data_IF_438890679662
#
_entry.id   IF_438890679662
#
_cell.length_a   1.000
_cell.length_b   1.000
_cell.length_c   1.000
_cell.angle_alpha   90.00
_cell.angle_beta   90.00
_cell.angle_gamma   90.00
#
_symmetry.space_group_name_H-M   'P 1'
#
loop_
_entity.id
_entity.type
_entity.pdbx_description
1 polymer ?
#
# COMPACT_ATOMS: atom_id res chain seq x y z
N UNK A 1 9.25 -6.40 65.42
CA UNK A 1 7.42 -7.05 65.76
C UNK A 1 7.27 -7.60 63.88
N UNK A 2 7.67 -8.62 63.58
CA UNK A 2 7.33 -8.96 62.07
C UNK A 2 5.69 -9.40 61.91
N UNK A 3 5.26 -8.35 60.71
CA UNK A 3 4.03 -7.77 60.73
C UNK A 3 3.34 -9.54 60.13
N UNK A 4 2.41 -10.39 60.91
CA UNK A 4 1.87 -11.10 60.95
C UNK A 4 0.53 -11.39 59.47
N UNK A 5 0.53 -10.27 58.92
CA UNK A 5 -0.50 -10.39 57.91
C UNK A 5 -0.25 -10.51 56.69
N UNK A 6 0.54 -11.35 56.02
CA UNK A 6 1.58 -11.09 54.60
C UNK A 6 0.51 -12.16 54.18
N UNK A 7 0.06 -12.55 53.15
CA UNK A 7 -0.55 -13.59 52.48
C UNK A 7 0.24 -14.17 50.97
N UNK A 8 0.83 -15.49 51.46
CA UNK A 8 1.42 -16.00 50.29
C UNK A 8 1.08 -16.29 49.75
N UNK A 9 1.24 -17.01 48.22
CA UNK A 9 0.31 -18.15 47.54
C UNK A 9 1.74 -17.70 46.17
N UNK A 10 1.72 -19.24 45.80
CA UNK A 10 2.90 -19.57 44.30
C UNK A 10 4.06 -18.94 44.75
N UNK A 11 4.28 -17.84 43.80
CA UNK A 11 5.69 -17.01 43.57
C UNK A 11 5.69 -15.33 44.16
N UNK A 12 4.20 -15.45 44.49
CA UNK A 12 3.93 -14.27 45.11
C UNK A 12 3.58 -13.99 46.98
N UNK A 13 3.79 -12.53 47.08
CA UNK A 13 3.37 -12.05 48.65
C UNK A 13 2.12 -10.66 48.36
N UNK A 14 1.42 -11.05 49.03
CA UNK A 14 0.57 -10.05 49.41
C UNK A 14 0.18 -9.03 50.59
N UNK A 15 0.49 -8.04 50.22
CA UNK A 15 0.60 -7.17 51.58
C UNK A 15 -1.19 -6.56 51.69
N UNK A 16 -1.76 -6.97 52.75
CA UNK A 16 -3.35 -6.20 52.51
C UNK A 16 -3.13 -4.67 53.13
N UNK A 17 -2.30 -4.28 54.12
CA UNK A 17 -1.97 -3.41 54.90
C UNK A 17 -1.29 -2.04 53.93
N UNK A 18 -0.22 -2.32 52.98
CA UNK A 18 0.18 -1.51 52.13
C UNK A 18 -0.83 -1.98 50.83
N UNK A 19 -1.84 -2.15 50.43
CA UNK A 19 -2.14 -2.17 49.15
C UNK A 19 -1.16 -3.08 48.58
N UNK A 20 0.04 -3.71 48.27
CA UNK A 20 0.69 -4.48 47.40
C UNK A 20 0.81 -5.73 47.54
N UNK A 21 1.28 -6.35 46.15
CA UNK A 21 1.16 -7.72 45.54
C UNK A 21 2.87 -7.54 45.06
N UNK A 22 3.83 -8.37 45.93
CA UNK A 22 5.35 -8.48 44.99
C UNK A 22 5.34 -9.32 44.65
N UNK A 23 6.09 -9.77 43.13
CA UNK A 23 6.13 -11.25 42.27
C UNK A 23 7.70 -11.06 41.94
N UNK A 24 8.34 -11.60 42.20
CA UNK A 24 9.69 -11.40 40.94
C UNK A 24 10.27 -10.15 41.53
N UNK A 25 10.84 -9.45 42.79
CA UNK A 25 10.71 -8.12 42.65
C UNK A 25 10.11 -7.14 42.14
N UNK A 26 9.08 -6.97 41.09
CA UNK A 26 8.34 -6.18 40.73
C UNK A 26 6.64 -5.96 42.18
N UNK A 27 6.64 -4.40 42.17
CA UNK A 27 5.76 -4.03 43.18
C UNK A 27 4.24 -3.56 42.27
N UNK A 28 2.95 -4.70 42.41
CA UNK A 28 1.80 -4.30 42.02
C UNK A 28 1.48 -3.68 42.98
N UNK A 29 0.69 -2.10 42.46
CA UNK A 29 -0.18 -1.38 43.74
C UNK A 29 -1.78 -1.77 43.49
N UNK A 30 -2.18 -1.88 44.00
CA UNK A 30 -3.99 -2.12 44.14
C UNK A 30 -4.23 -1.25 45.01
N UNK A 31 -5.80 -0.58 44.41
CA UNK A 31 -6.60 0.15 45.00
C UNK A 31 -7.16 -0.61 46.35
N UNK A 32 -7.65 0.67 47.33
CA UNK A 32 -8.18 -0.11 48.49
C UNK A 32 -9.06 -1.22 48.19
N UNK A 33 -10.71 -0.62 47.38
CA UNK A 33 -11.19 -2.08 47.04
C UNK A 33 -11.03 -3.18 46.54
N UNK A 34 -9.36 -2.86 45.66
CA UNK A 34 -9.02 -4.39 45.10
C UNK A 34 -8.27 -4.96 45.88
N UNK A 35 -7.78 -4.35 46.55
CA UNK A 35 -7.32 -5.00 47.92
C UNK A 35 -7.80 -5.81 48.85
N UNK A 36 -9.27 -4.86 49.16
CA UNK A 36 -10.01 -5.90 49.96
C UNK A 36 -11.06 -6.57 49.47
N UNK A 37 -11.09 -7.12 47.84
CA UNK A 37 -11.66 -7.96 47.75
C UNK A 37 -10.22 -9.29 46.96
N UNK A 38 -9.67 -8.86 47.12
CA UNK A 38 -8.26 -10.16 47.29
C UNK A 38 -8.14 -10.74 48.18
N UNK A 39 -7.80 -10.19 49.36
CA UNK A 39 -7.77 -10.05 50.39
C UNK A 39 -9.55 -11.29 51.03
N UNK A 40 -10.21 -10.67 50.96
CA UNK A 40 -11.57 -11.81 50.81
C UNK A 40 -11.48 -13.24 50.12
N UNK A 41 -10.94 -13.43 49.33
CA UNK A 41 -11.07 -14.46 48.47
C UNK A 41 -9.79 -15.41 48.63
N UNK A 42 -9.05 -14.42 49.00
CA UNK A 42 -7.82 -15.14 49.77
C UNK A 42 -7.43 -15.89 50.84
N UNK A 43 -8.62 -15.34 51.80
CA UNK A 43 -9.03 -15.42 53.32
C UNK A 43 -9.48 -16.87 53.04
N UNK A 44 -10.16 -17.38 51.94
CA UNK A 44 -11.48 -18.62 51.53
C UNK A 44 -10.65 -19.10 50.53
N UNK A 45 -9.37 -19.49 50.23
CA UNK A 45 -9.59 -20.31 48.93
C UNK A 45 -10.48 -21.22 48.53
N UNK A 46 -11.05 -21.50 47.03
CA UNK A 46 -11.86 -22.18 46.81
C UNK A 46 -13.64 -21.71 47.09
N UNK A 47 -13.61 -21.21 48.16
CA UNK A 47 -14.86 -20.82 48.02
C UNK A 47 -15.63 -19.85 47.61
N UNK A 48 -16.82 -20.02 46.98
CA UNK A 48 -17.50 -18.80 46.20
C UNK A 48 -18.15 -17.61 47.04
N UNK A 49 -17.77 -16.40 46.51
CA UNK A 49 -18.81 -15.20 47.72
C UNK A 49 -19.42 -14.72 45.78
N UNK A 50 -20.66 -14.84 46.81
CA UNK A 50 -21.96 -14.04 45.72
C UNK A 50 -21.66 -12.81 45.31
N UNK A 51 -21.87 -11.90 44.69
CA UNK A 51 -21.77 -10.53 44.36
C UNK A 51 -22.74 -9.85 45.31
N UNK A 52 -23.01 -10.32 46.05
CA UNK A 52 -23.73 -9.38 47.06
C UNK A 52 -23.10 -9.30 48.79
N UNK A 53 -22.31 -10.96 48.87
CA UNK A 53 -21.56 -10.85 49.93
C UNK A 53 -20.23 -10.20 49.78
N UNK A 54 -19.85 -10.13 48.26
CA UNK A 54 -18.43 -8.81 48.07
C UNK A 54 -18.85 -7.74 48.17
N UNK A 55 -19.86 -7.19 47.58
CA UNK A 55 -20.39 -6.02 47.67
C UNK A 55 -20.37 -5.46 49.51
N UNK A 56 -21.05 -6.01 50.22
CA UNK A 56 -20.80 -5.99 51.54
C UNK A 56 -20.32 -6.05 52.61
N UNK A 57 -19.21 -6.48 52.05
CA UNK A 57 -17.69 -7.23 52.65
C UNK A 57 -17.10 -5.62 52.54
N UNK A 58 -16.85 -5.28 51.40
CA UNK A 58 -15.90 -3.82 50.26
C UNK A 58 -16.22 -3.09 50.78
N UNK A 59 -17.84 -2.66 50.38
CA UNK A 59 -18.32 -1.36 50.50
C UNK A 59 -19.40 -1.15 51.31
N UNK A 60 -19.67 -1.78 52.62
CA UNK A 60 -20.26 -1.91 53.80
C UNK A 60 -20.65 0.20 53.93
N UNK A 61 -22.47 0.39 53.73
CA UNK A 61 -22.60 1.79 53.49
C UNK A 61 -21.93 3.40 52.76
N UNK A 62 -20.74 2.65 52.10
CA UNK A 62 -20.27 3.96 50.53
C UNK A 62 -20.07 3.63 49.40
N UNK A 63 -20.91 2.88 49.03
CA UNK A 63 -21.09 2.52 47.45
C UNK A 63 -22.91 2.19 47.30
N UNK A 64 -23.54 2.89 46.40
CA UNK A 64 -24.74 2.88 46.53
C UNK A 64 -25.55 1.90 45.09
N UNK A 65 -24.27 1.03 44.45
CA UNK A 65 -24.90 -0.01 43.12
C UNK A 65 -24.07 -1.28 43.27
N UNK A 66 -24.42 -2.31 43.39
CA UNK A 66 -24.13 -3.45 43.25
C UNK A 66 -23.23 -3.76 41.67
N UNK A 67 -23.42 -3.14 40.64
CA UNK A 67 -22.39 -3.49 39.48
C UNK A 67 -20.53 -2.82 39.61
N UNK A 68 -20.42 -2.43 41.53
CA UNK A 68 -19.57 -1.83 41.28
C UNK A 68 -18.00 -3.46 41.46
N UNK A 69 -19.06 -4.35 41.57
CA UNK A 69 -18.71 -5.89 42.58
C UNK A 69 -17.50 -6.28 40.94
N UNK A 70 -18.45 -6.43 39.60
CA UNK A 70 -17.99 -7.07 38.19
C UNK A 70 -17.45 -6.24 37.50
N UNK A 71 -17.05 -4.93 37.80
CA UNK A 71 -16.25 -3.68 37.79
C UNK A 71 -14.93 -4.25 37.95
N UNK A 72 -14.67 -3.76 39.47
CA UNK A 72 -13.53 -3.81 39.92
C UNK A 72 -12.71 -5.17 40.17
N UNK A 73 -13.80 -6.63 39.90
CA UNK A 73 -12.95 -7.47 39.30
C UNK A 73 -12.58 -7.66 38.23
N UNK A 74 -13.10 -7.12 37.03
CA UNK A 74 -12.56 -6.66 36.12
C UNK A 74 -10.71 -6.21 36.14
N UNK A 75 -10.72 -4.95 36.90
CA UNK A 75 -9.76 -4.26 36.74
C UNK A 75 -8.61 -4.92 37.30
N UNK A 76 -9.15 -5.60 38.58
CA UNK A 76 -8.00 -6.51 39.41
C UNK A 76 -8.10 -7.38 38.68
N UNK A 77 -8.28 -8.03 37.92
CA UNK A 77 -8.08 -9.50 36.94
C UNK A 77 -6.63 -8.32 35.60
N UNK A 78 -7.56 -7.59 34.89
CA UNK A 78 -6.46 -7.11 33.86
C UNK A 78 -5.19 -6.39 34.81
N UNK A 79 -5.25 -6.49 36.13
CA UNK A 79 -3.62 -6.07 36.65
C UNK A 79 -3.01 -7.26 36.86
N UNK A 80 -3.62 -8.23 37.35
CA UNK A 80 -3.67 -9.21 37.53
C UNK A 80 -2.95 -10.49 36.48
N UNK A 81 -3.61 -10.31 35.25
CA UNK A 81 -3.21 -11.28 34.45
C UNK A 81 -1.85 -10.32 33.70
N UNK A 82 -1.84 -9.17 33.58
CA UNK A 82 -0.78 -8.47 32.84
C UNK A 82 0.53 -8.94 33.32
N UNK A 83 0.38 -9.19 34.65
CA UNK A 83 2.17 -9.96 35.79
C UNK A 83 1.81 -11.45 35.60
N UNK A 84 0.75 -12.32 34.66
CA UNK A 84 0.78 -13.52 34.73
C UNK A 84 0.90 -13.93 35.95
N UNK A 85 -0.45 -13.31 36.82
CA UNK A 85 -0.89 -13.69 37.53
C UNK A 85 -2.72 -14.42 37.64
N UNK A 86 -3.05 -15.83 37.46
CA UNK A 86 -4.03 -16.16 37.17
C UNK A 86 -5.28 -16.70 38.73
N UNK A 87 -5.49 -15.60 39.56
CA UNK A 87 -5.94 -16.10 40.91
C UNK A 87 -7.62 -16.30 40.71
N UNK A 88 -8.80 -15.32 40.15
CA UNK A 88 -9.61 -14.43 40.47
C UNK A 88 -10.75 -15.72 39.60
N UNK A 89 -11.51 -16.86 39.47
CA UNK A 89 -12.23 -17.48 38.79
C UNK A 89 -13.83 -17.26 38.91
N UNK A 90 -14.51 -17.08 38.20
CA UNK A 90 -16.27 -17.00 37.56
C UNK A 90 -16.66 -18.11 37.77
N UNK A 91 -17.58 -18.31 38.34
CA UNK A 91 -18.62 -19.44 39.13
C UNK A 91 -19.83 -18.47 38.44
N UNK A 92 -20.51 -19.75 37.27
CA UNK A 92 -21.10 -18.91 36.14
C UNK A 92 -22.66 -18.93 37.55
N UNK A 93 -23.45 -18.07 37.36
CA UNK A 93 -24.41 -17.92 38.05
C UNK A 93 -24.49 -17.43 39.60
N UNK A 94 -23.30 -18.20 40.23
CA UNK A 94 -22.92 -17.82 41.81
C UNK A 94 -22.16 -16.67 41.97
N UNK A 95 -21.13 -16.54 41.62
CA UNK A 95 -20.02 -15.34 42.27
C UNK A 95 -18.66 -15.75 41.55
N UNK A 96 -17.61 -15.88 42.77
CA UNK A 96 -16.30 -15.49 41.81
C UNK A 96 -15.54 -16.31 43.51
N UNK A 97 -14.45 -17.13 43.25
CA UNK A 97 -13.58 -17.81 43.85
C UNK A 97 -11.93 -17.41 43.49
N UNK A 98 -11.19 -17.60 44.93
CA UNK A 98 -9.67 -17.76 44.27
C UNK A 98 -9.34 -19.28 43.91
N UNK A 99 -9.02 -19.40 42.99
CA UNK A 99 -8.36 -20.53 42.55
C UNK A 99 -6.84 -20.64 42.69
N UNK A 100 -5.97 -20.82 44.32
CA UNK A 100 -4.52 -20.99 44.48
C UNK A 100 -4.43 -22.12 43.82
N UNK A 101 -4.59 -23.26 43.17
CA UNK A 101 -4.32 -24.28 43.04
C UNK A 101 -4.23 -24.37 41.10
N UNK A 102 -4.58 -23.08 40.83
CA UNK A 102 -4.43 -23.24 39.18
C UNK A 102 -5.15 -24.24 38.24
N UNK A 103 -6.12 -24.80 39.19
CA UNK A 103 -6.45 -25.93 38.02
C UNK A 103 -7.69 -25.28 36.75
N UNK A 104 -8.05 -23.97 37.19
CA UNK A 104 -9.16 -23.65 36.18
C UNK A 104 -8.26 -23.09 34.71
N UNK A 105 -7.26 -22.72 35.18
CA UNK A 105 -6.22 -21.84 34.28
C UNK A 105 -5.42 -22.70 33.52
N UNK A 106 -5.15 -24.18 33.95
CA UNK A 106 -4.13 -25.00 33.35
C UNK A 106 -5.41 -25.68 32.92
N UNK A 107 -6.76 -26.10 32.85
CA UNK A 107 -7.57 -26.49 32.09
C UNK A 107 -8.13 -25.73 30.77
N UNK A 108 -7.94 -24.76 30.80
CA UNK A 108 -7.88 -23.61 29.68
C UNK A 108 -6.33 -23.76 28.93
N UNK A 109 -5.25 -24.37 29.11
CA UNK A 109 -4.28 -24.70 28.59
C UNK A 109 -4.45 -25.95 27.58
N UNK A 110 -5.55 -25.56 26.29
CA UNK A 110 -6.41 -26.46 25.33
C UNK A 110 -5.55 -27.86 25.26
N UNK A 111 -6.33 -28.88 25.18
CA UNK A 111 -6.12 -30.13 24.35
C UNK A 111 -4.63 -30.06 23.33
N UNK A 112 -3.83 -30.00 23.93
CA UNK A 112 -2.17 -30.42 22.40
C UNK A 112 -2.22 -30.43 21.46
N UNK A 113 -3.37 -32.20 21.57
CA UNK A 113 -3.70 -32.30 20.33
C UNK A 113 -4.41 -31.87 19.39
N UNK A 114 -6.08 -31.02 20.00
CA UNK A 114 -6.38 -30.34 18.60
C UNK A 114 -5.72 -29.04 18.14
N UNK A 115 -4.83 -28.04 19.32
CA UNK A 115 -4.36 -27.07 18.73
C UNK A 115 -3.17 -27.57 17.83
N UNK A 116 -2.18 -28.79 17.88
CA UNK A 116 -1.72 -29.04 16.87
C UNK A 116 -1.83 -29.58 15.54
N UNK A 117 -3.31 -30.38 15.70
CA UNK A 117 -4.08 -30.58 14.81
C UNK A 117 -4.24 -29.05 13.73
N UNK A 118 -4.82 -28.10 14.56
CA UNK A 118 -5.47 -27.20 13.78
C UNK A 118 -4.35 -26.12 13.81
N UNK A 119 -2.97 -25.86 14.44
CA UNK A 119 -1.89 -25.69 13.69
C UNK A 119 -1.59 -26.28 12.65
N UNK A 120 -1.47 -27.86 12.45
CA UNK A 120 -1.13 -28.24 11.56
C UNK A 120 -1.75 -27.71 10.06
N UNK A 121 -3.33 -27.63 10.08
CA UNK A 121 -4.08 -27.21 9.35
C UNK A 121 -4.08 -25.88 8.53
N UNK A 122 -3.50 -24.79 10.02
CA UNK A 122 -3.27 -23.93 9.41
C UNK A 122 -2.11 -23.70 8.90
N UNK A 123 -1.06 -24.38 9.06
CA UNK A 123 0.34 -24.75 8.56
C UNK A 123 -0.05 -24.99 6.75
N UNK A 124 -0.86 -26.22 6.76
CA UNK A 124 -0.72 -26.78 6.03
C UNK A 124 -1.92 -25.87 4.64
N UNK A 125 -2.24 -25.03 5.05
CA UNK A 125 -3.02 -23.68 4.59
C UNK A 125 -2.24 -22.75 4.17
N UNK A 126 -1.66 -21.91 4.92
CA UNK A 126 -0.57 -21.04 4.62
C UNK A 126 0.43 -21.69 3.63
N UNK A 127 1.13 -22.45 3.83
CA UNK A 127 1.80 -23.50 2.97
C UNK A 127 1.39 -23.71 1.81
N UNK A 128 -0.39 -23.96 1.49
CA UNK A 128 -1.13 -23.69 0.16
C UNK A 128 -1.14 -22.36 -0.22
N UNK A 129 -1.06 -21.70 0.70
CA UNK A 129 -1.27 -20.23 0.53
C UNK A 129 -0.45 -19.42 -0.09
N UNK A 130 1.30 -20.06 0.22
CA UNK A 130 1.93 -19.86 0.37
C UNK A 130 2.75 -20.13 -1.40
N UNK A 131 2.48 -21.34 -1.18
CA UNK A 131 2.51 -22.21 -2.80
C UNK A 131 1.33 -21.62 -3.78
N UNK A 132 -0.06 -21.47 -3.19
CA UNK A 132 -0.88 -20.62 -4.55
C UNK A 132 -0.38 -19.00 -4.74
N UNK A 133 0.47 -18.29 -3.55
CA UNK A 133 0.76 -16.64 -4.16
C UNK A 133 2.21 -17.37 -4.58
N UNK A 134 2.61 -18.61 -4.36
CA UNK A 134 4.25 -18.57 -5.33
C UNK A 134 4.15 -19.24 -6.91
N UNK A 135 2.64 -20.15 -6.72
CA UNK A 135 2.11 -20.37 -8.26
C UNK A 135 1.36 -19.13 -8.68
N UNK A 136 0.36 -18.08 -7.98
CA UNK A 136 0.17 -17.08 -8.60
C UNK A 136 1.43 -15.87 -9.39
N UNK A 137 2.38 -15.77 -7.79
CA UNK A 137 3.98 -15.62 -8.55
C UNK A 137 4.74 -16.39 -9.56
N UNK A 138 4.43 -17.86 -9.73
CA UNK A 138 4.95 -18.28 -10.94
C UNK A 138 4.09 -18.18 -11.96
N UNK A 139 2.87 -17.97 -12.35
CA UNK A 139 1.98 -17.61 -13.15
C UNK A 139 2.32 -16.37 -13.62
N UNK A 140 2.10 -15.04 -12.23
CA UNK A 140 3.89 -13.92 -12.77
C UNK A 140 4.93 -14.30 -13.14
N UNK A 141 5.04 -15.43 -13.98
CA UNK A 141 5.99 -15.08 -14.46
C UNK A 141 6.68 -13.83 -15.08
N UNK A 142 7.62 -13.23 -14.83
CA UNK A 142 7.81 -12.12 -15.11
C UNK A 142 8.43 -12.24 -16.71
N UNK A 143 7.33 -12.72 -17.39
CA UNK A 143 7.71 -12.43 -18.19
C UNK A 143 7.96 -11.04 -19.43
N UNK A 144 9.07 -10.69 -19.10
CA UNK A 144 9.94 -9.44 -19.87
C UNK A 144 8.59 -9.20 -20.74
N UNK A 145 8.76 -7.62 -20.27
CA UNK A 145 7.21 -6.96 -21.16
C UNK A 145 8.03 -6.58 -22.69
N UNK A 146 7.51 -7.05 -23.74
CA UNK A 146 8.07 -6.59 -25.11
C UNK A 146 7.02 -5.94 -25.37
N UNK A 147 7.57 -5.41 -26.59
CA UNK A 147 6.24 -5.33 -28.22
C UNK A 147 6.33 -6.01 -29.31
N UNK A 148 5.30 -6.28 -29.15
CA UNK A 148 4.14 -7.44 -30.15
C UNK A 148 3.81 -6.37 -31.32
N UNK A 149 3.94 -7.13 -32.19
CA UNK A 149 3.29 -6.86 -33.50
C UNK A 149 1.87 -7.63 -33.78
N UNK A 150 0.72 -6.19 -33.47
CA UNK A 150 -1.02 -6.83 -33.43
C UNK A 150 -0.87 -7.12 -35.16
N UNK A 151 -0.74 -6.25 -35.76
CA UNK A 151 -1.38 -6.67 -37.11
C UNK A 151 0.36 -5.38 -37.79
N UNK A 152 0.18 -5.37 -39.20
CA UNK A 152 0.90 -4.12 -39.89
C UNK A 152 0.54 -3.13 -39.39
N UNK A 153 1.96 -2.65 -39.04
CA UNK A 153 2.42 -0.85 -38.75
C UNK A 153 1.56 -0.93 -37.54
N UNK A 154 0.79 -2.20 -36.52
CA UNK A 154 0.59 -1.18 -35.23
C UNK A 154 1.08 -2.49 -34.25
N UNK A 155 1.65 -1.80 -33.54
CA UNK A 155 2.42 -2.52 -32.19
C UNK A 155 1.76 -1.69 -30.83
N UNK A 156 1.66 -3.26 -30.11
CA UNK A 156 1.85 -3.16 -28.32
C UNK A 156 2.31 -3.45 -27.27
N UNK A 157 2.56 -3.49 -26.53
CA UNK A 157 2.93 -4.18 -24.93
C UNK A 157 2.42 -5.53 -24.52
N UNK A 158 2.94 -6.39 -24.65
CA UNK A 158 2.73 -7.47 -24.16
C UNK A 158 1.41 -7.63 -23.13
N UNK A 159 1.61 -6.80 -22.05
CA UNK A 159 0.39 -6.72 -21.18
C UNK A 159 -0.41 -5.87 -21.62
N UNK A 160 -0.75 -5.48 -22.84
CA UNK A 160 -1.57 -4.50 -22.95
C UNK A 160 -3.28 -5.06 -23.14
N UNK A 161 -4.20 -4.42 -22.23
CA UNK A 161 -5.45 -4.85 -22.70
C UNK A 161 -6.26 -4.91 -23.89
N UNK A 162 -7.33 -6.04 -24.57
CA UNK A 162 -7.60 -5.90 -25.21
C UNK A 162 -8.38 -4.90 -25.85
N UNK A 163 -8.58 -4.35 -27.21
CA UNK A 163 -9.22 -2.99 -27.77
C UNK A 163 -9.46 -3.49 -29.33
N UNK A 164 -10.68 -3.15 -29.53
CA UNK A 164 -11.16 -3.15 -30.69
C UNK A 164 -11.18 -1.65 -31.67
N UNK A 165 -10.62 -1.95 -33.28
CA UNK A 165 -10.58 -0.82 -33.90
C UNK A 165 -10.92 -0.72 -35.55
N UNK A 166 -11.81 -0.07 -36.22
CA UNK A 166 -11.10 -0.31 -37.88
C UNK A 166 -10.41 0.11 -38.84
N UNK A 167 -9.69 -1.27 -39.28
CA UNK A 167 -8.27 -1.18 -39.84
C UNK A 167 -8.62 -0.04 -40.82
N UNK A 168 -9.27 0.53 -41.65
CA UNK A 168 -9.57 1.78 -42.51
C UNK A 168 -9.05 2.55 -42.37
N UNK A 169 -8.82 2.86 -40.78
CA UNK A 169 -8.33 4.46 -40.57
C UNK A 169 -7.27 4.57 -40.15
N UNK A 170 -6.41 3.50 -40.70
CA UNK A 170 -5.08 3.21 -40.53
C UNK A 170 -4.17 3.99 -41.57
N UNK A 171 -2.81 4.93 -41.70
CA UNK A 171 -2.22 5.36 -42.41
C UNK A 171 -1.00 4.70 -42.86
N UNK A 172 -1.20 4.32 -44.31
CA UNK A 172 0.08 3.40 -44.83
C UNK A 172 1.51 3.94 -44.41
N UNK A 173 1.70 5.18 -44.26
CA UNK A 173 3.25 5.81 -44.05
C UNK A 173 3.54 6.41 -42.09
N UNK A 174 2.25 5.71 -41.52
CA UNK A 174 2.12 5.52 -39.89
C UNK A 174 2.56 4.33 -39.38
N UNK A 175 3.72 4.08 -38.50
CA UNK A 175 3.22 2.96 -37.34
C UNK A 175 2.79 3.26 -36.14
N UNK A 176 1.80 2.65 -35.58
CA UNK A 176 1.25 3.15 -34.51
C UNK A 176 1.99 2.00 -33.38
N UNK A 177 1.35 2.45 -31.90
CA UNK A 177 1.79 2.41 -30.84
C UNK A 177 1.05 2.25 -29.71
N UNK A 178 -0.15 1.34 -29.22
CA UNK A 178 -1.14 1.29 -28.89
C UNK A 178 -0.99 0.51 -27.32
N UNK A 179 -1.60 1.14 -26.37
CA UNK A 179 -1.11 0.39 -25.06
C UNK A 179 -2.00 0.73 -24.29
N UNK A 180 -3.18 0.10 -23.92
CA UNK A 180 -4.44 -0.18 -23.37
C UNK A 180 -4.52 -0.73 -21.82
N UNK A 181 -5.17 0.01 -20.77
CA UNK A 181 -4.63 -0.42 -19.74
C UNK A 181 -5.98 -0.19 -18.72
N UNK A 182 -6.08 -0.40 -17.49
CA UNK A 182 -7.68 -0.43 -16.92
C UNK A 182 -8.02 1.29 -16.63
N UNK A 183 -6.69 2.17 -16.61
CA UNK A 183 -7.79 3.37 -16.23
C UNK A 183 -7.35 4.59 -17.44
N UNK A 184 -6.26 3.86 -18.40
CA UNK A 184 -5.78 4.76 -19.87
C UNK A 184 -5.69 4.22 -20.55
N UNK A 185 -6.39 4.82 -22.44
CA UNK A 185 -5.79 4.37 -23.25
C UNK A 185 -4.47 4.94 -23.96
N UNK A 186 -3.47 4.60 -24.46
CA UNK A 186 -2.26 5.42 -24.88
C UNK A 186 -2.11 4.87 -25.79
N UNK A 187 -2.09 6.25 -26.95
CA UNK A 187 -1.75 6.17 -28.23
C UNK A 187 -0.78 6.67 -28.59
N UNK A 188 0.60 6.22 -29.52
CA UNK A 188 2.11 7.11 -30.24
C UNK A 188 1.48 6.69 -31.38
N UNK A 189 1.94 7.66 -32.46
CA UNK A 189 2.01 7.12 -33.70
C UNK A 189 3.23 7.83 -34.13
N UNK A 190 4.12 7.22 -35.05
CA UNK A 190 5.03 7.69 -35.65
C UNK A 190 5.03 7.47 -37.36
N UNK A 191 5.17 8.48 -38.03
CA UNK A 191 5.49 8.69 -39.11
C UNK A 191 6.61 8.31 -39.74
N UNK A 192 6.63 7.33 -40.67
CA UNK A 192 8.04 6.76 -41.72
C UNK A 192 8.00 7.60 -42.65
N UNK A 193 9.40 8.19 -42.86
CA UNK A 193 9.95 8.23 -44.02
C UNK A 193 11.13 7.40 -44.53
N UNK A 194 10.86 6.26 -45.21
CA UNK A 194 11.52 5.05 -45.14
C UNK A 194 11.94 4.09 -44.15
N UNK A 195 12.92 4.03 -43.54
CA UNK A 195 12.80 3.53 -42.30
C UNK A 195 13.26 4.60 -40.83
N UNK A 196 12.98 5.96 -41.08
CA UNK A 196 13.07 6.64 -40.26
C UNK A 196 11.81 7.48 -39.77
N UNK A 197 11.61 7.93 -38.38
CA UNK A 197 10.86 8.66 -37.66
C UNK A 197 10.65 9.93 -38.03
N UNK A 198 10.17 10.34 -38.95
CA UNK A 198 10.01 11.72 -38.75
C UNK A 198 9.07 12.90 -37.95
N UNK A 199 8.25 12.06 -37.25
CA UNK A 199 7.44 12.82 -36.70
C UNK A 199 7.10 11.74 -35.69
N UNK A 200 6.22 12.53 -34.41
CA UNK A 200 5.71 11.42 -33.16
C UNK A 200 4.59 12.18 -33.17
N UNK A 201 3.88 11.47 -32.73
CA UNK A 201 2.15 11.82 -31.83
C UNK A 201 2.10 11.09 -30.57
N UNK A 202 1.45 11.71 -29.62
CA UNK A 202 1.47 10.89 -28.25
C UNK A 202 -0.08 11.68 -27.43
N UNK A 203 -0.54 10.99 -27.40
CA UNK A 203 -2.00 10.87 -26.56
C UNK A 203 -2.23 9.74 -25.64
N UNK A 204 -2.76 10.34 -24.30
CA UNK A 204 -3.00 9.60 -23.04
C UNK A 204 -4.66 9.93 -23.17
N UNK A 205 -5.48 8.95 -23.03
CA UNK A 205 -7.19 9.04 -22.73
C UNK A 205 -6.85 8.27 -21.53
N UNK A 206 -7.83 9.38 -20.35
CA UNK A 206 -8.11 8.77 -19.53
C UNK A 206 -9.75 7.85 -18.99
N UNK A 207 -9.71 6.83 -18.45
CA UNK A 207 -10.75 5.35 -19.04
C UNK A 207 -11.53 5.86 -17.49
N UNK A 208 -12.82 5.30 -17.37
CA UNK A 208 -13.09 5.13 -16.14
C UNK A 208 -13.99 4.09 -16.00
N UNK A 209 -13.84 3.93 -16.82
CA UNK A 209 -14.59 1.83 -16.93
C UNK A 209 -13.91 0.95 -17.41
N UNK A 210 -13.60 -0.04 -16.59
CA UNK A 210 -12.76 -1.31 -17.43
C UNK A 210 -13.48 -2.30 -18.22
N UNK A 211 -14.54 -1.97 -18.83
CA UNK A 211 -14.95 -2.69 -20.27
C UNK A 211 -14.48 -3.76 -20.91
N UNK A 212 -14.76 -4.50 -21.20
CA UNK A 212 -13.80 -5.44 -21.98
C UNK A 212 -13.84 -5.05 -23.70
N UNK A 213 -14.60 -4.34 -23.89
CA UNK A 213 -14.21 -4.07 -25.53
C UNK A 213 -14.37 -2.71 -26.02
N UNK A 214 -13.32 -1.69 -25.42
CA UNK A 214 -13.19 -0.54 -26.18
C UNK A 214 -12.82 -0.62 -26.95
N UNK A 215 -13.67 0.45 -28.23
CA UNK A 215 -13.82 0.88 -29.44
C UNK A 215 -13.15 2.02 -29.53
N UNK A 216 -11.76 2.07 -29.96
CA UNK A 216 -10.65 3.22 -30.30
C UNK A 216 -11.06 4.19 -31.51
N UNK A 217 -11.14 2.83 -32.77
CA UNK A 217 -11.34 3.77 -33.95
C UNK A 217 -11.52 5.33 -33.84
N UNK A 218 -12.40 5.97 -33.18
CA UNK A 218 -12.24 7.57 -33.16
C UNK A 218 -10.48 7.97 -33.08
N UNK A 219 -9.98 7.39 -32.08
CA UNK A 219 -8.75 8.37 -31.48
C UNK A 219 -7.82 7.86 -32.34
N UNK A 220 -7.69 6.94 -33.17
CA UNK A 220 -7.19 6.26 -34.53
C UNK A 220 -6.92 6.93 -35.49
N UNK A 221 -8.07 7.34 -35.71
CA UNK A 221 -9.22 8.58 -37.00
C UNK A 221 -8.16 9.97 -36.35
N UNK A 222 -7.90 10.32 -35.17
CA UNK A 222 -8.07 11.49 -34.80
C UNK A 222 -6.20 12.13 -34.84
N UNK A 223 -5.61 11.17 -34.97
CA UNK A 223 -3.93 10.99 -35.10
C UNK A 223 -3.65 12.45 -35.95
N UNK A 224 -2.92 13.21 -35.13
CA UNK A 224 -2.44 14.41 -36.21
C UNK A 224 -0.64 15.15 -36.13
N UNK A 225 -0.53 14.64 -37.54
CA UNK A 225 0.89 15.40 -36.97
C UNK A 225 0.87 17.18 -36.90
N UNK A 226 1.60 17.45 -35.63
CA UNK A 226 1.66 18.80 -35.95
C UNK A 226 3.03 19.15 -36.30
N UNK A 227 3.68 20.14 -36.35
CA UNK A 227 4.95 20.53 -37.19
C UNK A 227 5.69 19.97 -36.25
N UNK A 228 7.18 19.76 -35.91
CA UNK A 228 7.96 19.46 -35.52
C UNK A 228 8.45 20.12 -34.28
N UNK A 229 8.88 19.24 -33.20
CA UNK A 229 9.62 20.04 -32.11
C UNK A 229 11.04 20.55 -32.62
N UNK A 230 12.00 21.67 -32.77
CA UNK A 230 12.93 21.92 -32.61
C UNK A 230 13.94 20.66 -31.98
N UNK A 231 14.47 20.31 -33.29
CA UNK A 231 15.86 19.59 -33.09
C UNK A 231 17.46 20.40 -32.19
N UNK A 232 16.90 20.88 -30.88
CA UNK A 232 17.70 21.29 -30.30
C UNK A 232 19.54 20.62 -30.07
N UNK A 233 20.44 20.99 -31.16
CA UNK A 233 21.82 19.98 -30.71
C UNK A 233 22.20 19.30 -29.80
N UNK A 234 22.16 17.95 -30.60
CA UNK A 234 22.34 17.00 -29.64
C UNK A 234 23.72 16.57 -29.35
N UNK A 235 23.28 15.97 -27.54
CA UNK A 235 24.33 16.21 -26.63
C UNK A 235 25.10 15.07 -27.02
N UNK A 236 26.89 15.40 -27.01
CA UNK A 236 27.89 14.28 -27.54
C UNK A 236 28.43 13.71 -25.88
N UNK A 237 27.78 14.01 -24.96
CA UNK A 237 27.91 12.85 -23.78
C UNK A 237 27.24 11.44 -23.89
N UNK A 238 27.90 10.78 -23.78
CA UNK A 238 27.97 9.21 -24.33
C UNK A 238 26.84 8.46 -23.12
N UNK A 239 26.96 8.87 -22.13
CA UNK A 239 26.64 8.36 -20.24
C UNK A 239 25.48 8.98 -19.98
N UNK A 240 24.99 10.32 -20.68
CA UNK A 240 23.40 10.80 -20.47
C UNK A 240 22.42 11.00 -21.51
N UNK A 241 21.20 10.13 -21.05
CA UNK A 241 20.38 10.21 -22.21
C UNK A 241 19.37 11.04 -21.86
N UNK A 242 19.50 12.06 -22.61
CA UNK A 242 18.23 13.39 -22.63
C UNK A 242 17.18 12.58 -23.42
N UNK A 243 15.55 12.23 -22.39
CA UNK A 243 14.72 11.92 -23.45
C UNK A 243 13.18 13.02 -23.42
N UNK A 244 12.53 13.78 -24.47
CA UNK A 244 11.53 14.59 -23.89
C UNK A 244 10.35 13.91 -25.08
N UNK A 245 9.35 14.02 -24.48
CA UNK A 245 7.77 14.24 -24.96
C UNK A 245 6.86 15.05 -24.82
N UNK A 246 5.59 15.36 -26.01
CA UNK A 246 4.81 16.09 -25.44
C UNK A 246 4.08 15.18 -25.64
N UNK A 247 2.93 15.10 -24.90
CA UNK A 247 2.15 14.03 -24.81
C UNK A 247 0.31 15.19 -24.48
N UNK A 248 -0.25 14.67 -25.35
CA UNK A 248 -2.04 15.01 -25.25
C UNK A 248 -2.66 14.78 -24.41
N UNK A 249 -3.50 15.11 -23.47
CA UNK A 249 -4.38 14.40 -22.50
C UNK A 249 -5.74 14.74 -23.15
N UNK A 250 -6.70 13.59 -22.53
CA UNK A 250 -8.00 13.64 -22.90
C UNK A 250 -9.09 12.48 -21.78
N UNK A 251 -9.82 13.27 -21.49
CA UNK A 251 -11.06 12.09 -21.08
C UNK A 251 -12.06 11.88 -21.56
N UNK A 252 -12.30 10.34 -21.46
CA UNK A 252 -13.46 9.11 -22.36
C UNK A 252 -14.70 10.20 -21.95
N UNK A 253 -14.81 10.59 -20.21
CA UNK A 253 -16.38 11.42 -19.71
C UNK A 253 -16.15 12.58 -19.90
N UNK A 254 -15.40 13.33 -20.31
CA UNK A 254 -15.74 15.03 -20.28
C UNK A 254 -14.77 15.20 -21.50
N UNK A 255 -15.65 15.78 -22.80
CA UNK A 255 -14.98 16.59 -24.34
C UNK A 255 -14.75 17.90 -23.94
N UNK A 256 -15.05 18.23 -22.64
CA UNK A 256 -14.20 19.85 -22.61
C UNK A 256 -12.96 19.66 -21.63
N UNK A 257 -12.53 18.49 -21.25
CA UNK A 257 -11.32 18.20 -20.44
C UNK A 257 -9.86 18.28 -21.72
N UNK A 258 -9.41 19.05 -21.59
CA UNK A 258 -7.87 18.87 -22.39
C UNK A 258 -6.98 19.17 -22.04
N UNK A 259 -6.38 18.81 -22.01
CA UNK A 259 -4.45 19.23 -21.74
C UNK A 259 -2.98 19.02 -22.56
N UNK A 260 -2.44 19.33 -21.71
CA UNK A 260 -0.97 18.68 -22.38
C UNK A 260 0.09 18.85 -21.61
N UNK A 261 1.19 17.52 -21.31
CA UNK A 261 1.99 17.49 -20.72
C UNK A 261 3.25 17.28 -21.44
N UNK A 262 4.30 17.61 -21.13
CA UNK A 262 6.18 18.08 -21.35
C UNK A 262 6.68 17.42 -20.51
N UNK A 263 7.14 16.09 -20.76
CA UNK A 263 8.09 15.50 -19.90
C UNK A 263 9.61 15.79 -20.53
N UNK A 264 10.58 15.46 -19.59
CA UNK A 264 11.68 15.33 -19.79
C UNK A 264 12.33 14.72 -19.02
N UNK A 265 13.50 13.83 -19.72
CA UNK A 265 14.12 12.62 -18.56
C UNK A 265 15.04 12.70 -19.23
N UNK A 266 16.64 13.05 -17.41
CA UNK A 266 17.54 12.59 -17.82
C UNK A 266 18.22 11.15 -17.40
N UNK A 267 18.30 10.64 -18.11
CA UNK A 267 18.25 9.30 -17.97
C UNK A 267 20.05 8.97 -17.76
N UNK A 268 20.21 7.82 -16.38
CA UNK A 268 21.71 7.31 -16.57
C UNK A 268 21.56 5.86 -16.90
N UNK A 269 21.98 4.96 -17.71
CA UNK A 269 22.20 3.45 -17.78
C UNK A 269 23.23 3.23 -16.42
N UNK A 270 22.70 1.45 -15.82
CA UNK A 270 23.69 0.95 -14.96
C UNK A 270 22.86 -0.01 -14.88
N UNK A 271 23.74 -1.22 -14.96
CA UNK A 271 23.86 -2.72 -15.25
C UNK A 271 22.60 -2.67 -16.37
N UNK A 272 22.81 -2.54 -17.63
CA UNK A 272 21.84 -2.38 -18.55
C UNK A 272 20.08 -1.64 -17.96
N UNK A 273 20.34 -1.38 -17.48
CA UNK A 273 18.91 -0.68 -17.06
C UNK A 273 18.94 0.74 -16.72
N UNK A 274 18.05 1.44 -16.96
CA UNK A 274 17.81 2.66 -17.10
C UNK A 274 17.44 3.68 -16.46
N UNK A 275 18.35 4.22 -15.51
CA UNK A 275 17.77 4.71 -14.32
C UNK A 275 17.58 6.27 -14.20
N UNK A 276 16.38 7.04 -13.24
CA UNK A 276 16.20 8.89 -14.16
C UNK A 276 17.48 9.37 -13.16
N UNK A 277 18.09 10.65 -13.52
CA UNK A 277 18.87 11.24 -12.82
C UNK A 277 17.99 12.80 -12.25
N UNK A 278 17.00 12.90 -13.35
CA UNK A 278 16.36 14.10 -13.60
C UNK A 278 14.99 13.90 -14.44
N UNK A 279 14.02 14.06 -13.61
CA UNK A 279 12.61 14.21 -14.55
C UNK A 279 12.02 15.86 -14.31
N UNK A 280 11.89 16.70 -15.47
CA UNK A 280 11.00 17.38 -15.13
C UNK A 280 9.85 17.50 -16.13
N UNK A 281 8.74 17.48 -15.91
CA UNK A 281 7.36 17.51 -16.09
C UNK A 281 6.65 18.98 -15.96
N UNK A 282 6.18 19.25 -17.18
CA UNK A 282 5.31 20.22 -17.33
C UNK A 282 3.65 20.30 -17.52
N UNK A 283 2.62 20.32 -17.11
CA UNK A 283 1.11 20.22 -17.27
C UNK A 283 0.41 21.60 -16.86
N UNK A 284 -0.17 21.23 -18.15
CA UNK A 284 -1.17 22.46 -18.79
C UNK A 284 -2.24 21.89 -18.98
N UNK A 285 -3.77 21.78 -18.15
CA UNK A 285 -4.90 21.19 -18.85
C UNK A 285 -5.83 22.11 -18.08
N UNK A 286 -7.03 21.65 -18.27
CA UNK A 286 -8.34 22.15 -18.05
C UNK A 286 -8.69 23.01 -16.27
N UNK A 287 -8.09 22.15 -15.27
CA UNK A 287 -8.02 22.26 -14.15
C UNK A 287 -6.49 22.72 -13.41
N UNK A 288 -5.48 23.03 -13.83
CA UNK A 288 -4.42 22.65 -13.28
C UNK A 288 -3.04 23.09 -14.44
N UNK A 289 -2.33 24.10 -14.10
CA UNK A 289 -1.18 24.73 -15.01
C UNK A 289 0.21 24.64 -13.62
N UNK A 290 1.38 23.96 -14.19
CA UNK A 290 2.32 23.79 -13.23
C UNK A 290 3.24 22.89 -14.15
N UNK A 291 4.64 22.79 -12.87
CA UNK A 291 5.58 22.26 -13.46
C UNK A 291 6.03 21.51 -12.03
N UNK A 292 6.52 20.11 -12.46
CA UNK A 292 6.81 19.65 -11.32
C UNK A 292 8.18 18.52 -11.78
N UNK A 293 9.07 18.87 -10.88
CA UNK A 293 10.99 18.15 -11.12
C UNK A 293 11.19 17.42 -9.45
N UNK A 294 11.89 16.39 -10.01
CA UNK A 294 12.50 14.97 -9.44
C UNK A 294 13.66 15.10 -9.97
N UNK A 295 14.91 15.38 -8.72
CA UNK A 295 16.18 15.27 -8.72
C UNK A 295 16.72 13.85 -7.89
N UNK A 296 17.21 13.25 -8.39
CA UNK A 296 17.90 12.19 -7.50
C UNK A 296 19.03 12.39 -6.57
N UNK A 297 19.45 12.50 -5.70
CA UNK A 297 20.45 12.59 -4.74
C UNK A 297 21.55 11.59 -4.92
N UNK A 298 22.73 12.03 -5.34
CA UNK A 298 23.67 11.07 -5.95
C UNK A 298 24.23 10.14 -4.75
N UNK A 299 24.08 10.08 -3.25
CA UNK A 299 24.78 9.00 -2.59
C UNK A 299 23.86 7.87 -1.85
N UNK A 300 22.70 7.99 -2.06
CA UNK A 300 21.69 7.13 -1.40
C UNK A 300 21.91 5.61 -2.25
N UNK A 301 22.12 4.57 -2.17
CA UNK A 301 21.99 3.06 -2.46
C UNK A 301 20.79 2.67 -1.89
N UNK A 302 19.60 2.36 -3.16
CA UNK A 302 18.69 1.60 -3.19
C UNK A 302 17.71 2.24 -2.52
N UNK A 303 16.98 3.50 -1.86
CA UNK A 303 15.94 4.14 -0.94
C UNK A 303 15.07 3.84 -1.75
N UNK A 304 13.88 3.23 -1.45
CA UNK A 304 12.65 3.18 -1.37
C UNK A 304 12.28 4.57 -1.10
N UNK A 305 11.31 5.08 -2.37
CA UNK A 305 11.04 6.26 -1.88
C UNK A 305 9.92 6.53 -1.23
N UNK A 306 10.68 7.07 0.35
CA UNK A 306 9.72 7.44 0.97
C UNK A 306 8.87 8.46 0.51
N UNK A 307 7.35 8.48 0.52
CA UNK A 307 6.07 9.14 -0.33
C UNK A 307 6.35 10.79 -0.63
N UNK A 308 5.19 10.48 -1.79
CA UNK A 308 5.67 11.88 -2.78
C UNK A 308 5.52 13.05 -2.50
N UNK A 309 6.36 13.90 -2.41
CA UNK A 309 6.16 14.95 -3.13
C UNK A 309 7.25 15.48 -3.93
N UNK A 310 7.15 16.52 -5.16
CA UNK A 310 7.28 16.74 -6.17
C UNK A 310 8.68 17.77 -5.50
N UNK A 311 10.18 17.19 -5.69
CA UNK A 311 11.03 17.94 -5.33
C UNK A 311 10.93 19.08 -5.40
N UNK A 312 10.87 20.38 -6.34
CA UNK A 312 10.12 21.11 -6.50
C UNK A 312 8.98 21.46 -6.97
N UNK A 313 7.78 21.99 -7.39
CA UNK A 313 6.39 22.53 -7.38
C UNK A 313 6.19 24.13 -7.81
N UNK A 314 5.84 24.10 -8.68
CA UNK A 314 5.18 25.61 -9.13
C UNK A 314 4.58 25.38 -10.20
N UNK A 315 2.89 25.65 -9.47
CA UNK A 315 1.56 25.39 -10.25
C UNK A 315 0.31 26.36 -9.38
N UNK A 316 -0.52 26.69 -10.58
CA UNK A 316 -1.86 26.78 -9.72
C UNK A 316 -2.77 26.21 -10.62
N UNK A 317 -3.93 25.73 -9.46
CA UNK A 317 -4.75 25.22 -9.31
C UNK A 317 -6.09 25.79 -9.41
N UNK A 318 -6.69 25.96 -10.67
CA UNK A 318 -8.05 26.97 -11.20
C UNK A 318 -9.20 25.59 -10.65
N UNK A 319 -9.46 24.51 -10.91
CA UNK A 319 -10.45 23.59 -10.59
C UNK A 319 -9.89 21.86 -10.25
N UNK A 320 -9.58 21.86 -8.67
CA UNK A 320 -9.10 20.23 -8.48
C UNK A 320 -9.72 19.57 -9.26
N UNK A 321 -11.37 19.84 -9.53
CA UNK A 321 -11.91 18.51 -10.10
C UNK A 321 -11.21 18.06 -11.47
N UNK A 322 -10.61 18.91 -12.01
CA UNK A 322 -10.15 18.90 -13.70
C UNK A 322 -8.62 18.84 -13.71
N UNK A 323 -8.24 18.52 -12.90
CA UNK A 323 -6.41 18.16 -12.48
C UNK A 323 -6.63 16.59 -12.82
N UNK A 324 -6.56 16.39 -13.61
CA UNK A 324 -7.17 14.87 -13.92
C UNK A 324 -5.30 14.55 -14.19
N UNK A 325 -5.09 14.73 -15.19
CA UNK A 325 -3.33 14.61 -15.14
C UNK A 325 -2.31 14.85 -14.33
N UNK A 326 -2.84 16.10 -13.67
CA UNK A 326 -1.50 16.02 -12.24
C UNK A 326 -1.98 14.68 -11.47
N UNK A 327 -2.76 13.92 -11.28
CA UNK A 327 -3.23 13.07 -10.34
C UNK A 327 -2.71 12.08 -10.69
N UNK A 328 -3.31 11.81 -12.13
CA UNK A 328 -2.90 10.17 -12.63
C UNK A 328 -1.78 9.96 -12.80
N UNK A 329 -0.87 10.87 -13.01
CA UNK A 329 0.50 11.40 -13.98
C UNK A 329 1.68 10.74 -13.05
N UNK A 330 1.25 11.47 -11.41
CA UNK A 330 2.32 12.04 -10.81
C UNK A 330 2.06 11.30 -9.13
N UNK A 331 0.66 10.75 -8.74
CA UNK A 331 0.52 10.46 -7.40
C UNK A 331 1.31 9.23 -6.78
N UNK A 332 1.88 8.43 -7.73
CA UNK A 332 2.69 7.29 -7.49
C UNK A 332 4.31 7.42 -8.12
N UNK A 333 5.12 8.30 -7.04
CA UNK A 333 6.50 7.98 -6.95
C UNK A 333 7.18 6.77 -5.60
N UNK A 334 5.85 6.39 -5.31
CA UNK A 334 6.25 5.26 -4.05
C UNK A 334 7.57 4.46 -4.42
N UNK A 335 7.06 3.88 -6.22
CA UNK A 335 8.37 2.77 -5.95
C UNK A 335 9.17 3.73 -7.32
N UNK A 336 10.50 3.46 -7.37
CA UNK A 336 11.29 3.99 -8.76
C UNK A 336 10.82 3.81 -9.46
N UNK A 337 10.42 4.91 -10.53
CA UNK A 337 9.85 4.67 -11.91
C UNK A 337 10.29 3.43 -12.73
N UNK A 338 9.52 1.99 -12.73
CA UNK A 338 10.16 1.37 -13.45
C UNK A 338 9.69 1.60 -15.09
N UNK A 339 10.93 2.49 -15.88
CA UNK A 339 10.56 2.52 -17.27
C UNK A 339 11.72 1.48 -17.91
N UNK A 340 10.84 0.88 -18.79
CA UNK A 340 11.62 0.18 -19.97
C UNK A 340 11.32 1.00 -20.84
N UNK A 341 12.50 1.39 -21.99
CA UNK A 341 12.77 1.73 -23.42
C UNK A 341 12.98 0.89 -24.39
N UNK A 342 12.03 0.99 -25.38
CA UNK A 342 11.98 -0.03 -26.20
C UNK A 342 12.39 0.50 -27.78
N UNK A 343 13.91 1.19 -28.35
CA UNK A 343 14.18 1.49 -29.64
C UNK A 343 13.50 1.34 -30.53
N UNK A 344 12.89 2.57 -31.35
CA UNK A 344 12.25 2.47 -32.03
C UNK A 344 12.86 2.83 -33.14
N UNK A 345 13.85 3.65 -33.08
CA UNK A 345 14.57 4.59 -34.21
C UNK A 345 15.87 4.81 -33.11
N UNK A 346 16.43 5.41 -34.47
CA UNK A 346 18.02 5.91 -33.28
C UNK A 346 18.07 7.04 -32.85
N UNK A 347 16.74 8.38 -32.76
CA UNK A 347 16.35 9.24 -31.74
C UNK A 347 15.27 8.92 -31.13
N UNK A 348 14.35 7.93 -31.62
CA UNK A 348 13.08 7.61 -31.07
C UNK A 348 12.96 6.57 -30.05
N UNK A 349 12.62 6.69 -28.96
CA UNK A 349 11.97 5.08 -28.48
C UNK A 349 10.83 5.40 -27.66
N UNK A 350 10.02 3.91 -27.42
CA UNK A 350 8.63 3.93 -26.46
C UNK A 350 8.96 4.06 -25.58
N UNK A 351 8.74 4.58 -24.83
CA UNK A 351 8.41 4.90 -23.07
C UNK A 351 7.00 4.00 -22.79
N UNK A 352 7.90 3.11 -21.36
CA UNK A 352 6.61 2.30 -20.79
C UNK A 352 6.71 2.53 -19.61
N UNK A 353 6.10 2.93 -18.38
CA UNK A 353 6.15 2.69 -17.30
C UNK A 353 5.24 1.69 -16.79
N UNK A 354 6.02 0.52 -16.56
CA UNK A 354 5.17 -0.89 -16.09
C UNK A 354 4.14 -0.23 -14.54
N UNK A 355 4.47 0.60 -14.01
CA UNK A 355 3.61 0.62 -12.92
C UNK A 355 1.80 1.91 -12.74
N UNK A 356 2.65 2.33 -13.73
CA UNK A 356 1.53 3.69 -14.14
C UNK A 356 0.61 2.98 -15.32
N UNK A 357 1.51 1.99 -15.84
CA UNK A 357 0.53 1.36 -17.22
C UNK A 357 0.37 2.72 -18.53
N UNK A 358 1.37 3.96 -18.41
CA UNK A 358 1.66 4.71 -19.60
C UNK A 358 2.92 4.22 -20.18
N UNK A 359 2.12 4.36 -21.65
CA UNK A 359 3.52 4.32 -22.59
C UNK A 359 3.27 5.93 -23.64
N UNK A 360 4.55 5.75 -24.23
CA UNK A 360 4.62 7.15 -25.19
C UNK A 360 5.38 7.15 -25.81
N UNK A 361 5.71 7.72 -27.21
CA UNK A 361 7.31 8.19 -27.56
C UNK A 361 8.08 8.95 -27.12
N UNK A 362 9.35 8.79 -27.42
CA UNK A 362 10.36 9.69 -26.53
C UNK A 362 11.20 10.10 -27.72
N UNK A 363 11.52 11.60 -27.53
CA UNK A 363 13.12 11.90 -28.04
C UNK A 363 13.99 11.78 -27.59
N UNK A 364 14.78 11.15 -28.27
CA UNK A 364 16.25 11.65 -27.71
C UNK A 364 16.76 13.17 -27.82
N UNK A 365 17.03 13.64 -26.88
CA UNK A 365 17.52 15.18 -27.70
C UNK A 365 19.26 15.37 -26.71
N UNK A 366 19.81 16.73 -26.11
CA UNK A 366 20.41 16.84 -26.17
C UNK A 366 21.01 17.47 -24.80
#
# INVERSE_FOLDING_TARGET
MLNKNLIRFKDITFNPKTNQIIKNDCTIKLTHSESKILKLLLTSPNKVFSKDEIFTHVWEGTASNIGVVPQTISVLRKKLHYNEIYLIETVKKKGYKADVNGTFFEKRKLNKNHLFLSITIIISFCLSLVAFEKHILNTKSSDEIKIEELMPNVFQTSDSLPFIFDPTVLRSNTTYYINRQPNNLNISACRQIGTHCDLTYNKIIFLQNNESNTVITQYIQDVKFAETMYKDELNTNPIRFNYAARIGVKSENDNYYSGQVIANYNLKQRNNKYVYNKVSIVIDETGFAGQCSYTREPEKPFLECNEGDCASYVGSISDPKKAVAYKNLFQYPTTGLNILLFPIDDDVSLFYNTESGLSYLVYQYS
#
